data_IF_941138592198
#
_entry.id   IF_941138592198
#
_cell.length_a   1.000
_cell.length_b   1.000
_cell.length_c   1.000
_cell.angle_alpha   90.00
_cell.angle_beta   90.00
_cell.angle_gamma   90.00
#
_symmetry.space_group_name_H-M   'P 1'
#
loop_
_entity.id
_entity.type
_entity.pdbx_description
1 polymer ?
#
# COMPACT_ATOMS: atom_id res chain seq x y z
N UNK A 1 -3.98 11.36 28.09
CA UNK A 1 -5.28 10.76 28.19
C UNK A 1 -5.11 9.38 28.63
N UNK A 2 -5.80 8.48 30.00
CA UNK A 2 -5.86 7.51 30.14
C UNK A 2 -7.08 6.53 29.42
N UNK A 3 -6.82 5.46 29.00
CA UNK A 3 -7.70 4.96 28.09
C UNK A 3 -8.74 3.89 29.01
N UNK A 4 -9.59 4.22 29.98
CA UNK A 4 -10.07 3.79 31.32
C UNK A 4 -11.00 2.33 30.63
N UNK A 5 -10.58 1.25 30.91
CA UNK A 5 -11.61 -0.04 31.36
C UNK A 5 -12.72 0.02 30.22
N UNK A 6 -12.59 -0.12 29.21
CA UNK A 6 -13.35 -0.99 28.47
C UNK A 6 -13.12 -2.33 28.45
N UNK A 7 -14.41 -2.67 29.10
CA UNK A 7 -15.00 -4.13 28.78
C UNK A 7 -14.52 -4.99 27.77
N UNK A 8 -13.74 -5.78 27.79
CA UNK A 8 -13.31 -6.96 26.58
C UNK A 8 -14.35 -7.35 26.09
N UNK A 9 -14.93 -6.33 24.67
CA UNK A 9 -15.71 -7.15 24.13
C UNK A 9 -14.55 -6.75 22.72
N UNK A 10 -14.06 -6.96 22.99
CA UNK A 10 -12.21 -7.88 21.73
C UNK A 10 -13.16 -8.86 20.74
N UNK A 11 -14.21 -8.84 20.02
CA UNK A 11 -14.21 -10.01 18.94
C UNK A 11 -13.17 -10.11 18.66
N UNK A 12 -12.46 -11.43 18.65
CA UNK A 12 -11.27 -11.07 18.70
C UNK A 12 -11.31 -11.70 16.78
N UNK A 13 -10.31 -10.30 16.08
CA UNK A 13 -10.36 -10.81 14.51
C UNK A 13 -9.57 -12.26 14.54
N UNK A 14 -10.50 -12.99 13.76
CA UNK A 14 -9.71 -14.55 13.03
C UNK A 14 -9.24 -14.47 11.86
N UNK A 15 -9.73 -13.13 11.32
CA UNK A 15 -8.98 -13.68 9.94
C UNK A 15 -8.48 -11.93 9.53
N UNK A 16 -7.65 -12.06 8.74
CA UNK A 16 -6.58 -10.75 8.05
C UNK A 16 -6.62 -11.03 6.35
N UNK A 17 -6.91 -9.56 5.85
CA UNK A 17 -6.63 -9.74 4.65
C UNK A 17 -5.27 -8.61 4.81
N UNK A 18 -4.14 -8.79 4.17
CA UNK A 18 -2.67 -8.42 4.14
C UNK A 18 -2.39 -7.49 2.95
N UNK A 19 -2.36 -6.51 2.72
CA UNK A 19 -1.79 -6.25 1.24
C UNK A 19 -0.87 -5.60 1.41
N UNK A 20 0.56 -6.27 0.50
CA UNK A 20 1.74 -5.81 1.02
C UNK A 20 2.17 -4.73 -0.57
N UNK A 21 3.14 -3.72 -0.34
CA UNK A 21 3.04 -2.80 -1.69
C UNK A 21 3.97 -1.82 -1.61
N UNK A 22 3.78 -1.05 -2.54
CA UNK A 22 4.96 0.35 -1.79
C UNK A 22 4.13 1.80 -2.54
N UNK A 23 4.54 2.91 -1.68
CA UNK A 23 4.40 3.92 -2.14
C UNK A 23 3.71 3.98 -4.03
N UNK A 24 2.72 4.57 -4.50
CA UNK A 24 2.36 4.71 -6.08
C UNK A 24 2.24 3.88 -6.28
N UNK A 25 2.24 2.17 -5.86
CA UNK A 25 1.85 0.99 -6.33
C UNK A 25 0.56 0.79 -7.46
N UNK A 26 0.07 1.86 -6.92
CA UNK A 26 -1.76 1.08 -7.28
C UNK A 26 -2.43 1.15 -6.08
N UNK A 27 -1.46 0.66 -4.81
CA UNK A 27 -2.65 -0.31 -3.63
C UNK A 27 -3.71 0.42 -3.03
N UNK A 28 -3.98 1.53 -3.61
CA UNK A 28 -5.35 2.62 -2.94
C UNK A 28 -6.19 2.35 -3.78
N UNK A 29 -5.92 1.53 -5.32
CA UNK A 29 -6.97 1.07 -6.21
C UNK A 29 -7.53 -0.32 -5.91
N UNK A 30 -6.02 -1.05 -5.47
CA UNK A 30 -6.69 -2.28 -5.43
C UNK A 30 -7.86 -2.69 -3.79
N UNK A 31 -7.17 -1.54 -2.71
CA UNK A 31 -7.87 -1.56 -1.60
C UNK A 31 -9.20 -1.03 -1.80
N UNK A 32 -9.62 -0.16 -2.71
CA UNK A 32 -11.10 0.01 -3.05
C UNK A 32 -11.69 -1.43 -3.89
N UNK A 33 -11.02 -2.30 -4.69
CA UNK A 33 -11.72 -3.37 -5.44
C UNK A 33 -11.82 -4.74 -3.67
N UNK A 34 -11.20 -4.36 -3.42
CA UNK A 34 -11.23 -5.26 -1.79
C UNK A 34 -12.46 -4.81 -1.23
N UNK A 35 -12.50 -3.35 -1.30
CA UNK A 35 -13.60 -2.95 -0.06
C UNK A 35 -14.75 -3.66 -1.22
N UNK A 36 -14.73 -2.93 -2.10
CA UNK A 36 -16.31 -3.30 -2.94
C UNK A 36 -16.55 -4.23 -3.02
N UNK A 37 -16.34 -5.46 -3.22
CA UNK A 37 -16.06 -6.85 -3.45
C UNK A 37 -16.87 -7.16 -1.76
N UNK A 38 -16.36 -6.38 -1.12
CA UNK A 38 -16.83 -7.07 0.92
C UNK A 38 -16.33 -8.17 1.52
N UNK A 39 -16.73 -8.72 2.35
CA UNK A 39 -16.19 -9.83 3.01
C UNK A 39 -14.45 -10.55 2.57
N UNK A 40 -13.76 -8.96 2.92
CA UNK A 40 -12.29 -9.08 3.01
C UNK A 40 -11.80 -8.03 4.07
N UNK A 41 -12.71 -6.97 4.38
CA UNK A 41 -11.95 -6.10 5.25
C UNK A 41 -12.60 -4.70 4.68
N UNK A 42 -12.08 -3.83 4.90
CA UNK A 42 -11.07 -2.77 4.42
C UNK A 42 -9.89 -2.30 5.00
N UNK A 43 -8.62 -2.57 3.65
CA UNK A 43 -7.45 -2.25 4.10
C UNK A 43 -7.11 -1.06 3.55
N UNK A 44 -6.68 -0.02 4.44
CA UNK A 44 -6.05 0.80 4.71
C UNK A 44 -4.78 0.78 5.47
N UNK A 45 -3.77 2.26 5.44
CA UNK A 45 -2.19 2.33 5.87
C UNK A 45 -2.64 2.47 7.01
N UNK A 46 -3.48 1.87 8.15
CA UNK A 46 -3.55 2.26 9.84
C UNK A 46 -2.43 2.01 10.49
N UNK A 47 -1.16 1.90 10.09
CA UNK A 47 -0.02 1.80 10.35
C UNK A 47 0.93 3.28 10.67
N UNK A 48 0.04 4.26 9.49
CA UNK A 48 0.58 5.95 9.73
C UNK A 48 0.21 5.83 11.00
N UNK A 49 -0.66 5.78 11.63
CA UNK A 49 -0.65 6.45 12.84
C UNK A 49 0.62 5.83 13.94
N UNK A 50 1.48 5.05 13.82
CA UNK A 50 2.65 5.12 14.42
C UNK A 50 3.65 6.15 13.95
N UNK A 51 3.65 6.54 12.58
CA UNK A 51 4.48 7.40 12.03
C UNK A 51 4.25 8.52 11.83
N UNK A 52 3.35 9.35 12.52
CA UNK A 52 3.31 10.72 12.40
C UNK A 52 3.96 12.09 12.97
N UNK A 53 5.11 11.22 13.08
CA UNK A 53 6.23 11.80 13.80
C UNK A 53 7.69 11.48 13.42
N UNK A 54 8.34 11.83 12.96
CA UNK A 54 9.58 11.30 12.89
C UNK A 54 10.35 11.07 14.51
N UNK A 55 10.10 9.99 14.50
CA UNK A 55 9.90 9.16 16.04
C UNK A 55 10.94 8.08 15.50
N UNK A 56 11.98 7.86 16.35
CA UNK A 56 12.77 6.85 16.10
C UNK A 56 12.40 5.33 16.62
N UNK A 57 12.93 3.93 15.83
CA UNK A 57 11.98 3.07 16.61
C UNK A 57 12.17 2.84 18.06
N UNK A 58 13.10 2.89 18.40
CA UNK A 58 13.45 3.16 20.41
C UNK A 58 12.37 3.81 21.13
N UNK A 59 12.09 4.89 20.58
CA UNK A 59 11.34 5.61 20.95
C UNK A 59 9.27 5.30 20.84
N UNK A 60 8.98 4.25 20.25
CA UNK A 60 8.22 3.78 19.65
C UNK A 60 8.03 2.12 20.61
N UNK A 61 9.21 1.87 21.21
CA UNK A 61 8.97 0.29 21.28
C UNK A 61 9.12 0.06 23.28
N UNK A 62 8.85 1.68 23.94
CA UNK A 62 8.75 2.11 24.85
C UNK A 62 7.30 2.24 25.16
N UNK A 63 6.01 2.80 24.02
CA UNK A 63 4.89 2.98 24.03
C UNK A 63 3.91 2.31 23.10
N UNK A 64 4.41 1.12 22.43
CA UNK A 64 3.61 0.60 21.50
C UNK A 64 4.02 -0.97 21.68
N UNK A 65 2.42 -1.45 21.58
CA UNK A 65 3.19 -3.18 21.73
C UNK A 65 2.42 -4.02 20.41
N UNK A 66 2.55 -5.14 20.41
CA UNK A 66 1.86 -5.93 19.30
C UNK A 66 0.75 -6.00 19.48
N UNK A 67 -0.09 -5.69 21.00
CA UNK A 67 -1.98 -5.13 20.96
C UNK A 67 -1.89 -4.03 20.33
N UNK A 68 -1.66 -2.89 19.95
CA UNK A 68 -1.40 -1.75 19.00
C UNK A 68 -1.40 -2.02 17.91
N UNK A 69 -0.94 -3.33 17.54
CA UNK A 69 -1.01 -3.58 15.98
C UNK A 69 -1.85 -4.16 15.77
N UNK A 70 -2.65 -4.67 16.71
CA UNK A 70 -3.85 -5.43 17.05
C UNK A 70 -5.15 -4.40 16.15
N UNK A 71 -4.89 -3.31 17.27
CA UNK A 71 -5.64 -2.53 17.52
C UNK A 71 -5.96 -1.72 16.20
N UNK A 72 -4.84 -1.69 15.84
CA UNK A 72 -4.95 -0.87 14.19
C UNK A 72 -5.18 -1.98 12.88
N UNK A 73 -5.31 -3.38 13.14
CA UNK A 73 -5.83 -4.02 12.40
C UNK A 73 -7.12 -3.88 12.31
N UNK A 74 -7.99 -3.96 13.98
CA UNK A 74 -9.00 -3.81 13.83
C UNK A 74 -10.03 -2.49 13.75
N UNK A 75 -9.46 -1.60 12.87
CA UNK A 75 -9.88 -0.42 12.10
C UNK A 75 -9.87 -0.84 11.18
N UNK A 76 -9.70 -1.81 10.15
CA UNK A 76 -10.34 -2.50 9.12
C UNK A 76 -11.06 -3.60 8.96
N UNK A 77 -11.81 -3.69 10.29
CA UNK A 77 -13.02 -4.39 10.11
C UNK A 77 -14.38 -3.46 9.71
N UNK A 78 -15.04 -4.25 9.05
CA UNK A 78 -16.62 -3.77 9.03
C UNK A 78 -17.78 -4.35 9.78
N UNK A 79 -18.76 -3.04 9.46
CA UNK A 79 -19.71 -3.75 11.18
C UNK A 79 -20.14 -5.12 10.85
N UNK A 80 -20.54 -5.49 9.01
CA UNK A 80 -21.45 -6.45 8.87
C UNK A 80 -19.92 -7.98 8.33
N UNK A 81 -18.76 -8.08 8.60
CA UNK A 81 -17.72 -8.63 9.04
C UNK A 81 -16.86 -8.68 10.19
N UNK A 82 -17.13 -7.94 11.32
CA UNK A 82 -16.54 -7.57 12.44
C UNK A 82 -15.29 -8.77 13.17
N UNK A 83 -15.16 -9.91 12.45
CA UNK A 83 -14.10 -10.98 12.78
C UNK A 83 -12.94 -10.62 11.54
N UNK A 84 -13.24 -9.86 10.54
CA UNK A 84 -12.29 -9.68 9.45
C UNK A 84 -11.49 -8.40 9.55
N UNK A 85 -9.95 -8.56 9.96
CA UNK A 85 -9.31 -7.61 9.52
C UNK A 85 -8.78 -7.36 8.44
N UNK A 86 -8.15 -6.19 7.93
CA UNK A 86 -7.54 -5.85 6.67
C UNK A 86 -6.52 -4.49 6.99
N UNK A 87 -5.29 -4.60 6.54
CA UNK A 87 -4.22 -3.79 6.35
C UNK A 87 -3.94 -3.51 5.47
N UNK A 88 -3.67 -2.54 4.39
CA UNK A 88 -2.02 -2.14 3.77
C UNK A 88 -0.97 -2.01 4.45
N UNK A 89 0.75 -2.49 4.07
CA UNK A 89 1.39 -2.68 4.58
C UNK A 89 2.49 -2.16 3.14
N UNK A 90 2.65 -1.01 3.92
CA UNK A 90 4.09 -0.54 2.78
C UNK A 90 5.63 -1.09 2.80
N UNK A 91 5.95 -1.10 1.94
CA UNK A 91 7.42 -1.92 2.26
C UNK A 91 8.25 -0.91 3.69
N UNK A 92 8.37 0.17 3.67
CA UNK A 92 8.98 0.96 4.16
C UNK A 92 8.99 1.03 5.56
N UNK A 93 7.13 0.92 6.19
CA UNK A 93 6.68 0.75 7.03
C UNK A 93 7.30 -0.87 8.08
N UNK A 94 7.57 -1.65 7.23
CA UNK A 94 7.32 -2.91 7.95
C UNK A 94 8.39 -2.95 9.00
N UNK A 95 9.70 -2.59 8.72
CA UNK A 95 10.51 -2.48 10.14
C UNK A 95 10.17 -2.14 11.57
N UNK A 96 9.25 -1.06 11.23
CA UNK A 96 9.03 -0.32 12.13
C UNK A 96 7.65 -1.24 12.94
N UNK A 97 6.79 -2.01 12.17
CA UNK A 97 5.66 -2.57 12.54
C UNK A 97 6.02 -3.94 13.18
N UNK A 98 7.09 -4.42 12.71
CA UNK A 98 7.58 -5.85 13.00
C UNK A 98 8.73 -5.68 14.31
N UNK A 99 9.09 -4.29 14.07
CA UNK A 99 9.48 -4.36 15.46
C UNK A 99 8.86 -3.88 17.24
N UNK A 100 7.75 -3.36 16.42
CA UNK A 100 6.45 -3.25 17.61
C UNK A 100 5.80 -4.66 17.96
N UNK A 101 5.83 -5.91 16.94
CA UNK A 101 5.12 -7.29 17.04
C UNK A 101 6.34 -7.79 17.60
N UNK A 102 7.63 -8.02 17.70
CA UNK A 102 8.52 -9.01 18.29
C UNK A 102 9.35 -7.99 19.47
N UNK A 103 9.04 -6.72 19.82
CA UNK A 103 9.69 -5.75 20.56
C UNK A 103 11.37 -6.29 20.85
N UNK A 104 11.54 -5.60 19.32
CA UNK A 104 13.04 -5.67 19.61
C UNK A 104 13.47 -4.86 18.45
N UNK A 105 14.92 -4.46 18.28
CA UNK A 105 15.37 -3.57 16.98
C UNK A 105 14.29 -3.70 15.66
N UNK A 106 14.23 -2.87 14.94
CA UNK A 106 14.56 -2.95 13.70
C UNK A 106 15.52 -3.28 13.03
N UNK A 107 14.71 -4.32 11.72
CA UNK A 107 15.54 -5.07 10.80
C UNK A 107 15.44 -4.67 9.17
N UNK A 108 16.17 -5.02 8.74
CA UNK A 108 15.95 -4.98 6.99
C UNK A 108 14.16 -4.96 6.61
N UNK A 109 14.10 -4.24 5.63
CA UNK A 109 12.32 -4.77 4.92
C UNK A 109 12.26 -5.91 4.73
N UNK A 110 12.75 -6.43 3.97
CA UNK A 110 12.74 -7.91 3.25
C UNK A 110 12.69 -8.59 4.70
N UNK A 111 13.15 -8.81 5.53
CA UNK A 111 13.51 -9.94 6.88
C UNK A 111 12.30 -9.53 7.49
N UNK A 112 11.93 -8.06 7.81
CA UNK A 112 10.88 -7.50 8.57
C UNK A 112 9.84 -7.68 7.74
N UNK A 113 9.13 -7.62 7.13
CA UNK A 113 7.54 -8.67 5.84
C UNK A 113 7.71 -9.89 6.39
N UNK A 114 8.80 -10.73 6.12
CA UNK A 114 8.70 -12.07 6.08
C UNK A 114 8.09 -12.20 7.31
N UNK A 115 8.95 -11.48 8.61
CA UNK A 115 8.57 -12.11 10.01
C UNK A 115 6.91 -11.29 10.25
N UNK A 116 6.45 -10.23 9.81
CA UNK A 116 4.87 -10.10 9.56
C UNK A 116 3.91 -11.08 9.06
N UNK A 117 4.84 -11.81 7.85
CA UNK A 117 3.99 -12.44 7.16
C UNK A 117 3.99 -13.44 7.89
N UNK A 118 4.93 -14.14 8.42
CA UNK A 118 5.14 -15.51 9.50
C UNK A 118 4.03 -15.12 10.66
N UNK A 119 4.36 -14.22 11.36
CA UNK A 119 3.65 -13.58 12.46
C UNK A 119 1.78 -13.66 12.27
N UNK A 120 1.71 -13.29 10.97
CA UNK A 120 0.17 -13.26 10.78
C UNK A 120 -0.52 -14.64 10.49
N UNK A 121 0.24 -15.42 10.07
CA UNK A 121 0.16 -17.24 9.83
C UNK A 121 -0.36 -17.76 10.80
N UNK A 122 0.69 -16.86 12.25
CA UNK A 122 0.48 -18.15 13.26
C UNK A 122 -0.28 -17.41 14.46
N UNK A 123 -1.03 -16.14 14.44
CA UNK A 123 -2.41 -15.36 15.06
C UNK A 123 -3.23 -15.17 14.15
N UNK A 124 -3.31 -15.49 13.28
CA UNK A 124 -5.05 -15.42 12.54
C UNK A 124 -4.84 -16.73 12.14
N UNK A 125 -6.43 -17.69 12.20
CA UNK A 125 -6.54 -18.67 11.57
C UNK A 125 -7.49 -18.63 10.37
N UNK A 126 -7.24 -17.77 9.78
CA UNK A 126 -7.42 -17.35 8.22
C UNK A 126 -6.37 -16.02 7.46
N UNK A 127 -5.67 -16.33 6.36
CA UNK A 127 -4.95 -15.12 6.22
C UNK A 127 -4.94 -15.17 4.99
N UNK A 128 -5.44 -13.56 4.10
CA UNK A 128 -5.71 -13.22 2.47
C UNK A 128 -4.45 -12.54 2.10
N UNK A 129 -3.63 -13.24 1.24
CA UNK A 129 -2.24 -12.49 1.46
C UNK A 129 -2.20 -11.99 0.05
N UNK A 130 -2.02 -10.72 -0.30
CA UNK A 130 -1.78 -10.04 -1.63
C UNK A 130 -0.53 -8.97 -1.53
N UNK A 131 0.66 -9.39 -2.72
CA UNK A 131 1.32 -8.87 -3.33
C UNK A 131 1.11 -7.86 -4.07
N UNK A 132 1.28 -6.56 -4.42
CA UNK A 132 1.26 -5.61 -5.70
C UNK A 132 2.61 -5.10 -5.73
N UNK A 133 2.95 -5.00 -7.29
CA UNK A 133 3.79 -4.70 -7.84
C UNK A 133 3.25 -3.46 -9.18
N UNK A 134 4.38 -2.48 -9.72
CA UNK A 134 3.93 -2.07 -10.51
C UNK A 134 5.36 -1.62 -11.18
N UNK A 135 5.22 -1.37 -12.64
CA UNK A 135 6.61 -0.72 -13.76
C UNK A 135 7.22 0.40 -12.95
N UNK A 136 8.49 0.52 -12.43
CA UNK A 136 9.49 0.95 -11.80
C UNK A 136 9.16 2.00 -12.32
N UNK A 137 9.70 2.38 -13.53
CA UNK A 137 9.80 3.70 -14.07
C UNK A 137 8.64 4.56 -13.76
N UNK A 138 7.61 3.67 -14.03
CA UNK A 138 6.18 5.15 -14.09
C UNK A 138 5.35 5.00 -12.20
N UNK A 139 6.19 4.04 -11.57
CA UNK A 139 6.04 4.23 -10.25
C UNK A 139 7.10 5.71 -9.42
N UNK A 140 8.33 5.67 -10.45
CA UNK A 140 8.72 6.32 -9.88
C UNK A 140 8.75 7.64 -10.35
N UNK A 141 8.36 7.87 -11.30
CA UNK A 141 7.98 9.01 -11.64
C UNK A 141 6.70 9.68 -10.56
N UNK A 142 5.90 8.65 -10.87
CA UNK A 142 3.96 9.26 -9.81
C UNK A 142 4.72 9.12 -8.28
N UNK A 143 5.92 8.63 -7.54
CA UNK A 143 6.13 9.53 -6.62
C UNK A 143 7.18 10.75 -6.35
N UNK A 144 7.76 10.70 -7.81
CA UNK A 144 8.50 12.38 -7.38
C UNK A 144 7.10 13.23 -7.71
N UNK A 145 6.31 13.25 -8.66
CA UNK A 145 5.34 14.15 -8.67
C UNK A 145 4.80 14.76 -7.23
N UNK A 146 4.02 12.86 -6.85
CA UNK A 146 3.59 13.44 -5.37
C UNK A 146 4.56 13.56 -4.18
N UNK A 147 5.39 13.61 -4.08
CA UNK A 147 6.76 14.47 -3.20
C UNK A 147 6.31 15.86 -4.30
N UNK A 148 6.48 16.22 -4.92
CA UNK A 148 6.55 17.76 -5.64
C UNK A 148 5.44 18.34 -4.87
N UNK A 149 4.44 18.23 -5.84
CA UNK A 149 2.88 18.91 -5.38
C UNK A 149 2.37 18.68 -3.93
N UNK A 150 2.92 18.04 -3.03
CA UNK A 150 2.25 17.06 -2.09
C UNK A 150 0.70 16.71 -2.11
N UNK A 151 0.47 16.10 -3.70
CA UNK A 151 -0.75 15.47 -3.84
C UNK A 151 -0.66 14.27 -4.42
N UNK A 152 -1.43 13.26 -3.05
CA UNK A 152 -1.33 12.28 -2.89
C UNK A 152 -2.54 11.44 -3.81
N UNK A 153 -3.42 11.94 -3.72
CA UNK A 153 -4.83 11.94 -4.86
C UNK A 153 -5.53 13.12 -5.31
N UNK A 154 -6.37 12.89 -6.48
CA UNK A 154 -6.74 13.76 -6.75
C UNK A 154 -8.63 13.30 -6.84
N UNK A 155 -9.46 14.53 -6.74
CA UNK A 155 -10.80 13.86 -7.13
C UNK A 155 -11.54 15.36 -8.30
N UNK A 156 -12.31 15.27 -9.19
CA UNK A 156 -13.09 15.63 -9.88
C UNK A 156 -14.30 16.46 -9.05
N UNK A 157 -14.90 15.26 -8.20
CA UNK A 157 -16.48 15.74 -7.85
C UNK A 157 -16.51 16.50 -7.18
N UNK A 158 -15.75 17.18 -6.66
CA UNK A 158 -16.22 18.06 -5.53
C UNK A 158 -16.95 17.33 -3.61
N UNK A 159 -17.04 16.47 -3.76
CA UNK A 159 -17.47 15.64 -2.51
C UNK A 159 -16.55 15.31 -1.00
N UNK A 160 -16.09 16.66 -0.98
CA UNK A 160 -15.02 16.28 -0.01
C UNK A 160 -15.49 15.56 1.40
N UNK A 161 -14.24 14.84 1.25
CA UNK A 161 -14.08 13.86 2.47
C UNK A 161 -12.83 14.85 3.12
N UNK A 162 -14.03 15.32 4.68
CA UNK A 162 -13.02 16.42 5.58
C UNK A 162 -11.56 15.96 5.96
N UNK A 163 -10.88 15.53 5.88
CA UNK A 163 -9.34 15.58 6.40
C UNK A 163 -8.30 15.05 4.98
N UNK A 164 -8.63 14.85 3.78
CA UNK A 164 -7.12 14.83 3.14
C UNK A 164 -7.16 15.88 2.44
N UNK A 165 -5.64 16.24 2.42
CA UNK A 165 -5.24 17.70 1.12
C UNK A 165 -5.69 17.50 -0.23
N UNK A 166 -6.87 17.54 -0.90
CA UNK A 166 -7.24 17.30 -2.64
C UNK A 166 -7.74 18.88 -2.63
N UNK A 167 -7.03 18.68 -4.33
CA UNK A 167 -7.19 19.80 -4.95
C UNK A 167 -7.96 19.61 -5.95
N UNK A 168 -9.01 20.54 -6.59
CA UNK A 168 -9.78 20.37 -7.83
C UNK A 168 -9.50 20.47 -8.99
N UNK A 169 -8.11 20.44 -9.19
CA UNK A 169 -7.26 20.60 -10.53
C UNK A 169 -6.07 19.38 -10.20
N UNK A 170 -5.87 18.89 -11.54
CA UNK A 170 -4.28 17.94 -11.95
C UNK A 170 -3.76 18.46 -11.64
N UNK A 171 -2.90 18.07 -10.90
CA UNK A 171 -1.41 18.64 -9.79
C UNK A 171 -0.59 18.84 -11.22
N UNK A 172 -0.57 17.72 -12.32
CA UNK A 172 0.28 18.32 -13.63
C UNK A 172 -0.01 19.39 -14.70
N UNK A 173 -0.89 20.25 -14.28
CA UNK A 173 -1.41 21.65 -15.11
C UNK A 173 -0.02 22.71 -14.50
N UNK A 174 0.21 22.80 -13.78
CA UNK A 174 0.99 23.77 -13.18
C UNK A 174 2.53 23.01 -12.23
N UNK A 175 2.82 22.47 -12.78
CA UNK A 175 4.49 21.62 -12.39
C UNK A 175 5.39 22.83 -11.72
N UNK A 176 5.63 23.57 -13.00
CA UNK A 176 6.79 24.66 -12.83
C UNK A 176 7.93 23.90 -13.01
N UNK A 177 8.43 23.12 -13.42
CA UNK A 177 9.81 22.26 -13.56
C UNK A 177 9.93 22.39 -14.96
N UNK A 178 11.41 22.06 -15.03
CA UNK A 178 12.40 22.25 -16.22
C UNK A 178 12.16 20.08 -16.38
N UNK A 179 12.30 19.86 -17.76
CA UNK A 179 12.48 18.71 -18.02
C UNK A 179 13.82 17.93 -17.09
N UNK A 180 14.62 18.92 -17.14
CA UNK A 180 16.17 18.56 -16.31
C UNK A 180 15.78 18.49 -14.38
N UNK A 181 14.87 19.13 -14.05
CA UNK A 181 14.61 18.73 -12.78
C UNK A 181 13.97 18.12 -12.33
N UNK A 182 12.33 17.54 -13.38
CA UNK A 182 11.55 16.44 -13.32
C UNK A 182 12.18 15.53 -12.99
N UNK A 183 13.47 14.64 -14.39
CA UNK A 183 14.27 13.59 -14.39
C UNK A 183 15.65 13.24 -13.27
N UNK A 184 16.13 14.49 -12.67
CA UNK A 184 16.50 14.26 -11.57
C UNK A 184 15.61 13.78 -9.97
N UNK A 185 14.66 14.09 -10.11
CA UNK A 185 13.72 13.89 -8.93
C UNK A 185 12.89 12.54 -9.25
N UNK A 186 12.89 11.85 -10.77
CA UNK A 186 12.73 10.43 -10.73
C UNK A 186 14.12 9.60 -10.66
N UNK A 187 15.02 10.02 -11.03
CA UNK A 187 16.07 9.59 -10.91
C UNK A 187 16.53 9.50 -9.02
N UNK A 188 16.27 10.17 -8.48
CA UNK A 188 16.28 10.37 -6.67
C UNK A 188 15.51 9.33 -6.56
N UNK A 189 14.02 9.00 -6.82
CA UNK A 189 13.09 7.97 -6.36
C UNK A 189 13.06 6.43 -6.98
N UNK A 190 13.92 6.42 -7.79
CA UNK A 190 14.55 4.86 -8.59
C UNK A 190 15.36 3.67 -7.47
N UNK A 191 16.14 4.08 -7.04
CA UNK A 191 16.61 3.12 -6.37
C UNK A 191 15.60 2.81 -5.01
N UNK A 192 15.07 3.20 -4.65
CA UNK A 192 13.92 2.66 -3.81
C UNK A 192 12.90 2.49 -4.23
N UNK A 193 12.60 2.57 -5.48
CA UNK A 193 11.22 1.74 -6.45
C UNK A 193 11.87 0.38 -6.29
N UNK A 194 13.04 0.63 -7.28
CA UNK A 194 13.83 -0.90 -7.55
C UNK A 194 14.03 -1.72 -6.21
N UNK A 195 14.32 -1.32 -5.65
CA UNK A 195 14.41 -2.39 -3.94
C UNK A 195 13.25 -2.58 -3.66
N UNK A 196 12.28 -2.25 -3.29
CA UNK A 196 11.03 -2.11 -2.79
C UNK A 196 10.51 -3.63 -3.67
N UNK A 197 10.20 -2.79 -5.01
CA UNK A 197 9.69 -4.09 -5.92
C UNK A 197 10.06 -4.90 -6.06
N UNK A 198 11.99 -5.52 -5.78
CA UNK A 198 12.39 -6.49 -5.91
C UNK A 198 12.16 -7.14 -4.27
N UNK A 199 12.15 -6.36 -3.13
CA UNK A 199 11.26 -7.56 -1.78
C UNK A 199 10.12 -8.16 -2.35
N UNK A 200 8.86 -7.36 -2.85
CA UNK A 200 7.95 -8.02 -2.78
C UNK A 200 7.75 -8.91 -3.89
N UNK A 201 8.55 -8.97 -5.31
CA UNK A 201 8.72 -10.05 -5.80
C UNK A 201 8.67 -11.11 -5.86
N UNK A 202 10.51 -11.42 -4.50
CA UNK A 202 10.96 -12.79 -3.71
C UNK A 202 10.33 -12.75 -2.68
N UNK A 203 9.72 -12.16 -2.09
CA UNK A 203 8.64 -12.39 -1.00
C UNK A 203 7.21 -13.24 -1.73
N UNK A 204 6.81 -12.65 -2.70
CA UNK A 204 5.70 -13.37 -3.67
C UNK A 204 6.11 -14.23 -3.94
N UNK A 205 7.10 -14.37 -4.77
CA UNK A 205 7.58 -16.26 -4.48
C UNK A 205 7.82 -16.59 -3.95
N UNK A 206 8.48 -16.59 -2.23
CA UNK A 206 8.29 -17.20 -1.55
C UNK A 206 7.36 -17.92 -1.14
N UNK A 207 6.22 -17.01 -0.84
CA UNK A 207 4.52 -17.12 -0.37
C UNK A 207 3.84 -18.15 -1.39
N UNK A 208 4.29 -18.54 -2.69
CA UNK A 208 3.57 -18.35 -4.00
C UNK A 208 2.35 -19.15 -3.76
N UNK A 209 2.04 -19.99 -2.88
CA UNK A 209 1.02 -21.08 -2.43
C UNK A 209 0.19 -20.55 -1.80
N UNK A 210 0.47 -19.78 -1.03
CA UNK A 210 -0.41 -18.69 -0.13
C UNK A 210 -0.73 -17.17 -0.25
N UNK A 211 0.27 -16.87 -1.59
CA UNK A 211 -0.23 -15.62 -1.94
C UNK A 211 -0.97 -15.68 -3.43
N UNK A 212 -1.41 -14.57 -3.53
CA UNK A 212 -1.09 -13.77 -4.88
C UNK A 212 -0.44 -12.62 -5.21
N UNK A 213 -0.03 -12.80 -6.16
CA UNK A 213 1.07 -10.80 -6.66
C UNK A 213 0.13 -10.78 -7.78
N UNK A 214 -0.36 -9.34 -7.96
CA UNK A 214 -0.98 -8.58 -8.63
C UNK A 214 -0.03 -7.70 -9.15
N UNK A 215 -0.38 -7.61 -10.35
CA UNK A 215 0.78 -6.46 -11.07
C UNK A 215 -0.10 -5.40 -11.14
N UNK A 216 0.45 -3.88 -11.53
CA UNK A 216 -0.51 -2.59 -11.47
C UNK A 216 -0.98 -2.74 -13.19
N UNK A 217 -0.39 -3.03 -13.84
CA UNK A 217 -0.25 -2.85 -15.17
C UNK A 217 -1.66 -3.64 -15.58
N UNK A 218 -1.69 -4.98 -15.33
CA UNK A 218 -2.69 -5.74 -15.45
C UNK A 218 -4.01 -5.47 -14.42
N UNK A 219 -4.16 -4.78 -13.13
CA UNK A 219 -4.72 -4.06 -12.52
C UNK A 219 -5.59 -3.19 -13.22
N UNK A 220 -4.94 -2.68 -13.95
CA UNK A 220 -5.76 -1.38 -15.13
C UNK A 220 -6.20 -1.96 -16.05
N UNK A 221 -5.38 -2.95 -17.16
CA UNK A 221 -5.97 -3.37 -18.32
C UNK A 221 -6.52 -4.24 -18.81
N UNK A 222 -6.94 -5.28 -17.57
CA UNK A 222 -7.72 -6.40 -16.95
C UNK A 222 -8.49 -6.16 -15.61
N UNK A 223 -8.77 -5.74 -15.58
CA UNK A 223 -9.85 -5.40 -14.38
C UNK A 223 -10.31 -6.60 -13.83
N UNK A 224 -11.02 -7.25 -14.94
CA UNK A 224 -11.90 -8.23 -14.62
C UNK A 224 -11.58 -9.65 -14.44
N UNK A 225 -10.07 -9.87 -14.88
CA UNK A 225 -9.39 -10.99 -14.38
C UNK A 225 -8.89 -10.78 -13.45
N UNK A 226 -8.33 -9.49 -12.91
CA UNK A 226 -7.50 -8.97 -10.94
C UNK A 226 -8.88 -9.39 -10.50
N UNK A 227 -10.21 -9.15 -10.21
CA UNK A 227 -10.93 -9.30 -9.16
C UNK A 227 -11.47 -10.78 -9.60
N UNK A 228 -11.75 -10.98 -10.42
CA UNK A 228 -12.11 -12.92 -10.28
C UNK A 228 -10.77 -13.18 -9.20
N UNK A 229 -9.50 -13.32 -9.93
CA UNK A 229 -8.68 -13.41 -9.35
C UNK A 229 -8.68 -13.55 -7.61
N UNK A 230 -8.79 -11.97 -7.17
CA UNK A 230 -9.04 -12.06 -5.84
C UNK A 230 -10.30 -12.75 -5.07
N UNK A 231 -11.24 -12.49 -5.52
CA UNK A 231 -12.65 -13.16 -5.57
C UNK A 231 -11.89 -15.07 -4.89
N UNK A 232 -11.67 -15.31 -6.17
CA UNK A 232 -10.59 -17.12 -6.14
C UNK A 232 -10.01 -17.39 -4.99
N UNK A 233 -8.91 -16.15 -5.36
CA UNK A 233 -7.89 -16.84 -3.59
C UNK A 233 -8.78 -16.15 -2.51
N UNK A 234 -9.47 -15.35 -2.02
CA UNK A 234 -10.13 -15.20 -1.18
C UNK A 234 -11.01 -15.96 -0.41
N UNK A 235 -11.64 -16.82 -1.32
CA UNK A 235 -12.30 -18.19 -1.55
C UNK A 235 -11.63 -19.42 -0.85
N UNK A 236 -10.55 -19.75 -1.44
CA UNK A 236 -9.05 -20.76 -1.33
C UNK A 236 -8.84 -20.57 0.49
N UNK A 237 -8.53 -19.19 0.63
CA UNK A 237 -8.15 -18.81 2.16
C UNK A 237 -9.68 -18.49 3.10
N UNK A 238 -10.32 -19.09 2.99
CA UNK A 238 -11.96 -19.26 3.76
C UNK A 238 -12.53 -18.04 3.81
N UNK A 239 -12.49 -16.41 2.50
CA UNK A 239 -13.13 -15.88 3.08
C UNK A 239 -14.26 -15.51 1.91
N UNK A 240 -15.40 -15.15 2.35
CA UNK A 240 -16.56 -15.43 1.57
C UNK A 240 -16.68 -13.27 0.59
N UNK A 241 -16.16 -13.01 -0.18
CA UNK A 241 -16.70 -11.80 -0.97
C UNK A 241 -18.11 -12.14 -1.58
N UNK A 242 -19.16 -11.53 -0.89
CA UNK A 242 -20.82 -11.69 -1.61
C UNK A 242 -20.53 -11.53 -2.80
N UNK A 243 -20.04 -9.87 -3.19
CA UNK A 243 -19.85 -8.86 -4.62
C UNK A 243 -19.06 -9.78 -5.40
N UNK A 244 -19.55 -9.82 -6.56
CA UNK A 244 -18.70 -10.41 -8.18
C UNK A 244 -18.55 -9.78 -8.73
N UNK A 245 -18.28 -8.77 -8.56
CA UNK A 245 -17.79 -7.55 -9.27
C UNK A 245 -17.51 -6.42 -8.58
N UNK A 246 -16.04 -5.55 -8.48
CA UNK A 246 -15.24 -4.31 -7.82
C UNK A 246 -15.70 -3.42 -8.45
N UNK A 247 -16.50 -2.33 -7.49
CA UNK A 247 -16.44 -0.66 -8.12
C UNK A 247 -15.35 0.20 -7.61
N UNK A 248 -14.77 0.87 -8.70
CA UNK A 248 -13.73 1.67 -8.38
C UNK A 248 -13.81 2.95 -9.49
N UNK A 249 -12.81 4.03 -8.79
CA UNK A 249 -12.91 4.68 -10.51
C UNK A 249 -11.30 5.09 -10.42
N UNK A 250 -10.96 4.74 -11.56
CA UNK A 250 -9.40 4.93 -11.53
C UNK A 250 -9.09 6.34 -11.67
N UNK A 251 -7.60 7.26 -11.01
CA UNK A 251 -7.46 8.26 -10.75
C UNK A 251 -6.07 8.51 -11.11
N UNK A 252 -5.40 9.07 -12.26
CA UNK A 252 -4.01 8.85 -12.50
C UNK A 252 -3.50 10.41 -12.24
N UNK A 253 -2.84 10.94 -11.38
CA UNK A 253 -2.38 12.05 -11.04
C UNK A 253 -1.26 12.76 -12.30
N UNK A 254 -1.11 12.22 -13.53
CA UNK A 254 -0.24 12.66 -14.31
C UNK A 254 -1.16 11.74 -15.70
N UNK A 255 -1.58 12.72 -16.23
CA UNK A 255 -1.99 11.91 -17.93
C UNK A 255 -1.02 11.28 -18.30
N UNK A 256 -1.58 10.01 -19.45
CA UNK A 256 -0.96 9.50 -20.13
C UNK A 256 0.07 10.42 -21.02
N UNK A 257 -0.64 11.16 -21.48
CA UNK A 257 0.82 12.14 -22.49
C UNK A 257 1.92 12.68 -21.81
N UNK A 258 1.63 13.32 -20.52
CA UNK A 258 2.59 13.95 -19.51
C UNK A 258 3.61 12.75 -19.52
N UNK A 259 3.33 11.25 -18.82
CA UNK A 259 4.04 10.53 -18.87
C UNK A 259 4.45 9.66 -19.84
N UNK A 260 4.39 9.99 -21.01
CA UNK A 260 5.05 9.79 -22.10
C UNK A 260 6.11 10.83 -21.80
N UNK A 261 5.99 11.89 -21.91
CA UNK A 261 6.51 13.00 -22.41
C UNK A 261 7.86 13.46 -21.01
N UNK A 262 7.88 12.92 -19.72
CA UNK A 262 8.64 12.50 -18.86
C UNK A 262 9.73 11.34 -19.25
N UNK A 263 8.98 10.40 -19.67
CA UNK A 263 9.82 9.12 -19.93
C UNK A 263 10.67 9.42 -20.90
N UNK A 264 10.50 10.46 -21.77
CA UNK A 264 10.97 10.67 -23.00
C UNK A 264 12.48 11.60 -22.54
N UNK A 265 12.33 12.53 -21.62
CA UNK A 265 12.80 13.63 -20.99
C UNK A 265 13.84 12.53 -20.22
N UNK A 266 13.60 12.33 -19.52
CA UNK A 266 13.96 10.99 -18.48
C UNK A 266 15.23 10.50 -19.28
N UNK A 267 14.62 9.47 -20.73
CA UNK A 267 15.86 9.15 -21.55
C UNK A 267 17.08 10.15 -22.22
N UNK A 268 16.61 11.25 -22.45
CA UNK A 268 17.05 11.83 -23.10
C UNK A 268 18.41 12.61 -22.38
N UNK A 269 17.74 12.81 -20.93
CA UNK A 269 18.45 13.47 -19.94
C UNK A 269 19.89 12.07 -19.44
N UNK A 270 19.63 11.21 -19.28
CA UNK A 270 20.35 9.80 -18.95
C UNK A 270 21.37 9.87 -20.04
N UNK A 271 20.92 9.88 -21.48
CA UNK A 271 21.98 9.62 -22.72
C UNK A 271 22.73 10.47 -22.53
N UNK A 272 22.44 12.28 -21.93
CA UNK A 272 23.19 13.02 -22.24
C UNK A 272 24.00 12.92 -21.05
N UNK A 273 23.86 12.88 -20.10
CA UNK A 273 24.72 12.91 -18.48
C UNK A 273 25.37 12.00 -18.04
N UNK A 274 24.70 10.66 -18.29
CA UNK A 274 25.25 9.82 -17.90
C UNK A 274 26.08 8.85 -19.06
N UNK A 275 27.25 9.30 -18.87
CA UNK A 275 28.24 8.05 -19.93
C UNK A 275 27.60 6.91 -19.18
N UNK A 276 26.93 6.27 -20.00
CA UNK A 276 26.04 4.74 -19.99
C UNK A 276 27.09 3.93 -21.24
#
# INVERSE_FOLDING_TARGET
MHFSNKKNIFSMIDSITLVISSQRSGSTLLCRDIESLAGMGLPKEYFTYFFKKRQRVKELLGKYSESDVISMIQKGCISSHPNIGAVKLMVDQAPKVDSLIRQDAAVDNEIAIDNIITWAFNKFSRVNLIFLTRNVIDQAISRAISKHSDIWHYELDGTRRKNERWVDKRPDYNLNLSQEEISMMVISELPDVVLHSGIIKRLAKKYSKESILIDYESLISNPEGCWKQLIFHAKKFGFAPPNQKAKRTLRKLISPEMNIDIKQGLKSYLLTNINL
#
